data_IF_867430733249
#
_entry.id   IF_867430733249
#
_cell.length_a   1.000
_cell.length_b   1.000
_cell.length_c   1.000
_cell.angle_alpha   90.00
_cell.angle_beta   90.00
_cell.angle_gamma   90.00
#
_symmetry.space_group_name_H-M   'P 1'
#
loop_
_entity.id
_entity.type
_entity.pdbx_description
1 polymer ?
#
# COMPACT_ATOMS: atom_id res chain seq x y z
N UNK A 1 12.57 -6.04 -3.93
CA UNK A 1 10.98 -5.00 -4.31
C UNK A 1 10.89 -4.15 -2.70
N UNK A 2 10.10 -3.49 -2.40
CA UNK A 2 9.80 -2.47 -1.40
C UNK A 2 8.61 -3.19 -1.34
N UNK A 3 8.33 -4.29 -1.79
CA UNK A 3 6.73 -5.10 -1.81
C UNK A 3 7.19 -6.04 -0.44
N UNK A 4 8.51 -6.41 -0.17
CA UNK A 4 9.04 -6.94 0.59
C UNK A 4 9.17 -6.66 2.42
N UNK A 5 8.97 -4.85 2.42
CA UNK A 5 8.28 -4.12 3.69
C UNK A 5 7.29 -4.46 4.42
N UNK A 6 7.19 -4.75 5.64
CA UNK A 6 6.07 -4.92 6.60
C UNK A 6 5.55 -3.62 7.02
N UNK A 7 5.78 -2.53 6.26
CA UNK A 7 5.32 -1.01 7.52
C UNK A 7 4.26 -1.18 7.16
N UNK A 8 4.09 -1.15 5.14
CA UNK A 8 2.96 -0.36 4.82
C UNK A 8 1.77 -1.29 4.84
N UNK A 9 1.84 -2.90 4.66
CA UNK A 9 1.25 -3.99 5.03
C UNK A 9 0.43 -4.32 6.58
N UNK A 10 1.13 -3.37 7.40
CA UNK A 10 0.92 -3.25 8.88
C UNK A 10 0.24 -2.45 8.83
N UNK A 11 0.56 -0.58 8.31
CA UNK A 11 -0.61 0.30 7.98
C UNK A 11 -1.99 0.08 7.89
N UNK A 12 -1.61 -0.68 6.60
CA UNK A 12 -3.03 -0.95 6.29
C UNK A 12 -3.94 -1.49 6.74
N UNK A 13 -3.49 -2.79 7.40
CA UNK A 13 -3.79 -3.76 8.44
C UNK A 13 -4.64 -2.65 9.62
N UNK A 14 -4.03 -1.71 10.14
CA UNK A 14 -4.51 -0.94 11.62
C UNK A 14 -5.60 0.03 10.74
N UNK A 15 -4.77 0.73 9.30
CA UNK A 15 -6.13 1.48 9.30
C UNK A 15 -7.43 1.01 8.56
N UNK A 16 -8.15 -0.53 7.95
CA UNK A 16 -8.67 -0.79 7.90
C UNK A 16 -8.53 -0.50 6.26
N UNK A 17 -7.08 0.02 5.58
CA UNK A 17 -7.58 0.01 4.21
C UNK A 17 -7.22 -1.78 3.01
N UNK A 18 -8.30 -1.47 2.43
CA UNK A 18 -8.71 -2.79 1.83
C UNK A 18 -8.26 -2.34 0.11
N UNK A 19 -7.89 -3.62 -0.19
CA UNK A 19 -7.26 -3.57 -2.06
C UNK A 19 -8.23 -5.02 -2.51
N UNK A 20 -8.62 -4.45 -3.75
CA UNK A 20 -9.57 -5.10 -4.45
C UNK A 20 -8.90 -6.33 -4.65
N UNK A 21 -9.04 -7.94 -4.67
CA UNK A 21 -8.95 -8.92 -4.71
C UNK A 21 -8.63 -9.33 -6.60
N UNK A 22 -7.47 -8.79 -6.58
CA UNK A 22 -6.57 -9.48 -7.95
C UNK A 22 -4.94 -9.77 -7.63
N UNK A 23 -4.57 -9.69 -9.25
CA UNK A 23 -3.31 -10.18 -9.10
C UNK A 23 -2.18 -9.85 -8.34
N UNK A 24 -2.26 -8.60 -8.25
CA UNK A 24 -1.62 -7.27 -7.48
C UNK A 24 -1.57 -7.69 -5.88
N UNK A 25 -2.90 -7.81 -5.80
CA UNK A 25 -3.01 -8.37 -4.42
C UNK A 25 -2.44 -9.91 -3.83
N UNK A 26 -2.74 -10.53 -4.71
CA UNK A 26 -2.03 -11.92 -4.56
C UNK A 26 -0.54 -12.17 -4.27
N UNK A 27 0.13 -10.81 -6.03
CA UNK A 27 1.31 -10.89 -6.09
C UNK A 27 2.07 -10.32 -4.36
N UNK A 28 1.48 -9.52 -3.80
CA UNK A 28 1.67 -9.01 -2.15
C UNK A 28 1.57 -10.07 -1.40
N UNK A 29 0.73 -10.64 -1.10
CA UNK A 29 0.42 -11.59 -0.31
C UNK A 29 1.45 -12.90 -0.32
N UNK A 30 2.19 -13.47 -1.75
CA UNK A 30 3.31 -13.80 -1.83
C UNK A 30 4.45 -13.22 -1.20
N UNK A 31 4.90 -11.89 -1.41
CA UNK A 31 5.54 -10.89 -1.16
C UNK A 31 6.18 -11.27 0.64
N UNK A 32 4.78 -11.80 1.51
CA UNK A 32 4.84 -11.78 2.66
C UNK A 32 5.72 -13.10 2.54
N UNK A 33 6.00 -14.20 1.93
CA UNK A 33 6.76 -15.36 2.30
C UNK A 33 8.36 -15.29 2.22
N UNK A 34 8.83 -14.16 1.89
CA UNK A 34 10.07 -13.40 1.70
C UNK A 34 10.25 -12.57 3.05
N UNK A 35 9.27 -11.94 3.84
CA UNK A 35 9.35 -11.60 5.19
C UNK A 35 9.85 -12.56 6.22
N UNK A 36 10.72 -11.46 6.97
CA UNK A 36 11.04 -12.31 8.49
C UNK A 36 9.24 -12.88 8.82
N UNK A 37 9.55 -13.94 9.48
CA UNK A 37 8.37 -14.63 10.16
C UNK A 37 7.67 -14.00 11.27
N UNK A 38 8.53 -12.80 12.26
CA UNK A 38 7.86 -12.59 13.07
C UNK A 38 7.30 -10.56 12.36
N UNK A 39 7.74 -10.62 11.41
CA UNK A 39 6.96 -8.84 10.94
C UNK A 39 5.61 -9.91 10.15
N UNK A 40 5.66 -11.25 9.67
CA UNK A 40 3.95 -11.58 8.76
C UNK A 40 3.21 -11.88 10.01
N UNK A 41 3.36 -12.51 11.30
CA UNK A 41 2.80 -12.78 12.71
C UNK A 41 2.61 -10.86 13.13
N UNK A 42 3.45 -10.04 13.11
CA UNK A 42 2.74 -8.89 13.69
C UNK A 42 1.88 -8.43 12.35
N UNK A 43 1.65 -8.43 11.09
CA UNK A 43 0.39 -8.27 9.80
C UNK A 43 -0.41 -8.52 10.45
N UNK A 44 -0.45 -9.86 10.75
CA UNK A 44 -2.01 -10.76 10.59
C UNK A 44 -2.42 -10.90 11.92
N UNK A 45 -1.75 -10.47 12.93
CA UNK A 45 -2.17 -10.38 14.44
C UNK A 45 -3.00 -8.80 14.24
N UNK A 46 -2.06 -7.69 13.58
CA UNK A 46 -3.19 -6.56 13.39
C UNK A 46 -4.43 -6.61 12.43
N UNK A 47 -4.07 -7.27 11.49
CA UNK A 47 -5.22 -7.89 10.69
C UNK A 47 -6.41 -8.40 11.04
N UNK A 48 -6.25 -9.44 11.95
CA UNK A 48 -7.49 -9.77 12.93
C UNK A 48 -7.48 -9.38 14.34
N UNK A 49 -7.00 -7.85 14.73
CA UNK A 49 -7.06 -7.59 15.80
C UNK A 49 -8.43 -6.66 15.87
N UNK A 50 -8.78 -6.01 16.79
CA UNK A 50 -10.10 -4.92 16.80
C UNK A 50 -9.72 -3.66 15.81
N UNK A 51 -10.66 -3.46 14.98
CA UNK A 51 -11.10 -2.60 13.80
C UNK A 51 -10.66 -0.98 14.38
N UNK A 52 -9.48 -0.06 14.35
CA UNK A 52 -9.09 1.05 14.24
C UNK A 52 -10.65 1.54 13.50
N UNK A 53 -10.76 1.10 12.67
CA UNK A 53 -11.85 1.72 11.57
C UNK A 53 -13.26 2.35 11.90
N UNK A 54 -13.66 0.89 12.29
CA UNK A 54 -14.81 0.30 13.11
C UNK A 54 -14.78 1.12 14.72
N UNK A 55 -14.39 1.13 15.15
CA UNK A 55 -14.24 2.08 16.76
C UNK A 55 -14.36 3.67 16.26
N UNK A 56 -13.33 4.18 15.17
CA UNK A 56 -13.82 5.76 14.71
C UNK A 56 -15.08 5.94 14.59
N UNK A 57 -15.59 4.77 13.82
CA UNK A 57 -17.35 5.17 13.20
C UNK A 57 -18.39 5.21 13.88
N UNK A 58 -17.68 3.96 14.77
CA UNK A 58 -18.46 3.48 16.31
C UNK A 58 -18.57 5.23 17.29
N UNK A 59 -17.23 5.77 17.68
CA UNK A 59 -17.07 6.78 18.07
C UNK A 59 -18.00 7.95 17.64
N UNK A 60 -18.07 8.12 16.73
CA UNK A 60 -18.47 8.79 15.83
C UNK A 60 -18.59 10.52 16.26
N UNK A 61 -17.01 10.94 16.73
CA UNK A 61 -16.53 11.77 17.17
C UNK A 61 -15.85 12.95 15.76
N UNK A 62 -16.21 13.58 15.34
CA UNK A 62 -15.49 14.55 14.57
C UNK A 62 -14.05 14.40 14.35
N UNK A 63 -13.35 14.84 15.63
CA UNK A 63 -12.07 14.98 15.68
C UNK A 63 -11.35 13.67 15.38
N UNK A 64 -11.50 12.78 15.88
CA UNK A 64 -11.01 11.05 15.53
C UNK A 64 -11.50 10.91 14.26
N UNK A 65 -12.63 10.98 13.34
CA UNK A 65 -12.85 10.62 12.22
C UNK A 65 -12.13 11.53 11.22
N UNK A 66 -11.83 12.66 11.98
CA UNK A 66 -10.14 13.67 11.22
C UNK A 66 -9.47 13.22 11.61
N UNK A 67 -8.70 12.98 12.28
CA UNK A 67 -7.42 12.18 12.37
C UNK A 67 -7.08 11.04 12.01
N UNK A 68 -8.19 9.81 11.98
CA UNK A 68 -8.12 8.97 11.03
C UNK A 68 -8.27 9.17 9.48
N UNK A 69 -8.73 10.08 9.21
CA UNK A 69 -8.79 10.61 7.65
C UNK A 69 -7.74 10.92 7.15
N UNK A 70 -7.09 11.85 7.99
CA UNK A 70 -5.53 12.40 7.84
C UNK A 70 -4.57 11.23 7.58
N UNK A 71 -4.78 10.18 8.44
CA UNK A 71 -3.64 9.26 8.50
C UNK A 71 -3.85 8.36 7.68
N UNK A 72 -4.99 7.75 6.50
CA UNK A 72 -5.50 8.00 5.47
C UNK A 72 -4.62 8.07 4.29
N UNK A 73 -4.94 9.77 4.48
CA UNK A 73 -4.40 10.18 3.41
C UNK A 73 -2.83 10.38 3.31
N UNK A 74 -1.91 10.31 4.83
CA UNK A 74 -0.52 10.43 4.83
C UNK A 74 -0.10 8.85 3.99
N UNK A 75 -1.16 7.63 4.21
CA UNK A 75 -0.70 6.52 3.50
C UNK A 75 -0.78 6.60 2.20
N UNK A 76 -2.02 7.33 1.88
CA UNK A 76 -1.70 7.91 0.27
C UNK A 76 -0.72 8.65 -0.53
N UNK A 77 -0.40 10.03 0.44
CA UNK A 77 0.45 10.49 -0.01
C UNK A 77 1.75 9.74 -0.32
N UNK A 78 2.71 9.20 1.17
CA UNK A 78 3.54 8.16 0.48
C UNK A 78 3.36 7.45 -0.59
N UNK A 79 2.37 6.72 -1.07
CA UNK A 79 2.28 5.74 -2.25
C UNK A 79 2.22 6.77 -3.41
N UNK A 80 1.92 8.16 -3.62
CA UNK A 80 2.20 8.91 -4.58
C UNK A 80 3.51 9.73 -4.60
N UNK A 81 3.80 9.38 -3.50
CA UNK A 81 5.68 10.30 -3.55
C UNK A 81 6.30 8.73 -4.23
N UNK A 82 6.11 7.35 -3.39
CA UNK A 82 6.86 6.36 -4.14
C UNK A 82 6.12 6.13 -6.26
N UNK A 83 5.42 6.38 -6.52
CA UNK A 83 5.08 6.09 -7.92
C UNK A 83 5.39 7.22 -8.45
N UNK A 84 5.96 8.72 -8.08
CA UNK A 84 6.76 9.42 -8.76
C UNK A 84 7.98 9.25 -8.52
N UNK A 85 8.56 8.49 -7.66
CA UNK A 85 9.91 8.01 -7.40
C UNK A 85 10.04 6.69 -8.40
N UNK A 86 8.86 5.87 -8.38
CA UNK A 86 9.25 4.65 -9.71
C UNK A 86 9.33 5.34 -11.02
N UNK A 87 8.50 6.15 -11.10
CA UNK A 87 8.24 6.88 -12.67
C UNK A 87 9.34 7.58 -12.83
N UNK A 88 10.54 8.85 -12.32
CA UNK A 88 11.36 9.02 -12.23
C UNK A 88 13.08 8.55 -12.65
N UNK A 89 13.16 7.31 -11.69
CA UNK A 89 14.14 6.55 -11.21
C UNK A 89 14.24 5.54 -12.25
N UNK A 90 12.72 4.94 -12.95
CA UNK A 90 12.85 3.43 -13.37
C UNK A 90 12.35 3.74 -14.64
N UNK A 91 11.27 4.25 -14.87
CA UNK A 91 10.16 4.32 -15.52
C UNK A 91 11.04 5.29 -17.10
N UNK A 92 11.26 6.37 -16.54
CA UNK A 92 11.70 7.45 -17.11
C UNK A 92 13.06 7.14 -17.62
N UNK A 93 13.69 6.88 -17.03
CA UNK A 93 15.32 6.28 -17.00
C UNK A 93 15.44 5.16 -17.58
N UNK A 94 14.94 3.97 -17.59
CA UNK A 94 15.11 2.89 -19.12
C UNK A 94 14.24 2.95 -20.60
N UNK A 95 14.12 4.77 -20.45
CA UNK A 95 13.23 5.08 -22.03
C UNK A 95 14.72 5.80 -22.28
N UNK A 96 15.82 5.89 -21.83
CA UNK A 96 17.18 6.88 -22.24
C UNK A 96 18.13 5.62 -23.08
N UNK A 97 17.79 4.75 -22.90
CA UNK A 97 18.72 3.79 -23.23
C UNK A 97 18.19 2.61 -23.88
N UNK A 98 18.15 2.22 -25.61
CA UNK A 98 17.76 1.39 -26.68
C UNK A 98 18.31 0.16 -25.48
N UNK A 99 17.24 -1.00 -25.55
CA UNK A 99 17.36 -2.23 -25.16
C UNK A 99 16.72 -2.77 -23.43
N UNK A 100 16.51 -1.60 -22.36
CA UNK A 100 16.35 -2.21 -21.53
C UNK A 100 14.84 -2.46 -21.17
N UNK A 101 14.23 -3.49 -20.96
CA UNK A 101 12.70 -3.48 -21.11
C UNK A 101 12.41 -2.69 -19.32
N UNK A 102 11.63 -1.70 -19.87
CA UNK A 102 11.04 -0.29 -18.71
C UNK A 102 9.44 -1.17 -18.36
N UNK A 103 8.92 -2.06 -18.83
CA UNK A 103 7.72 -2.16 -18.31
C UNK A 103 7.45 -2.73 -17.03
N UNK A 104 8.77 -3.65 -16.68
CA UNK A 104 8.48 -4.96 -15.48
C UNK A 104 9.35 -4.05 -14.52
N UNK A 105 8.76 -3.84 -13.42
CA UNK A 105 9.76 -3.48 -12.09
C UNK A 105 10.36 -4.42 -11.92
N UNK A 106 11.47 -4.48 -10.88
CA UNK A 106 12.41 -5.82 -9.85
C UNK A 106 11.57 -6.48 -9.72
N UNK A 107 10.51 -6.63 -8.93
CA UNK A 107 9.23 -7.51 -8.19
C UNK A 107 8.54 -8.14 -9.81
N UNK A 108 9.10 -8.04 -10.52
CA UNK A 108 8.50 -8.54 -11.58
C UNK A 108 6.88 -8.54 -12.39
N UNK A 109 6.37 -7.06 -11.78
CA UNK A 109 5.30 -6.62 -11.95
C UNK A 109 5.21 -5.75 -12.89
N UNK A 110 4.17 -5.03 -13.74
CA UNK A 110 3.34 -4.13 -13.95
C UNK A 110 3.55 -2.99 -12.79
N UNK A 111 4.81 -2.28 -12.80
CA UNK A 111 4.39 -2.06 -11.12
C UNK A 111 3.72 -0.24 -11.45
N UNK A 112 3.96 0.51 -12.38
CA UNK A 112 3.43 1.91 -12.53
C UNK A 112 1.90 1.42 -12.02
N UNK A 113 0.93 0.85 -13.12
CA UNK A 113 -0.08 0.50 -12.87
C UNK A 113 -0.80 -0.06 -11.39
N UNK A 114 0.22 -0.79 -10.77
CA UNK A 114 -0.01 -1.36 -9.58
C UNK A 114 0.49 -0.13 -8.33
N UNK A 115 1.06 0.20 -8.37
CA UNK A 115 1.29 1.64 -7.80
C UNK A 115 0.45 2.82 -7.85
N UNK A 116 -0.02 2.98 -9.10
CA UNK A 116 -1.24 3.63 -9.08
C UNK A 116 -2.55 3.41 -8.71
N UNK A 117 -3.34 2.26 -8.76
CA UNK A 117 -4.22 1.38 -7.93
C UNK A 117 -4.31 1.92 -6.76
N UNK A 118 -3.14 1.53 -6.01
CA UNK A 118 -2.94 1.10 -4.27
C UNK A 118 -3.06 2.65 -3.98
N UNK A 119 -2.60 3.33 -4.72
CA UNK A 119 -3.02 4.58 -4.05
C UNK A 119 -4.01 5.20 -4.18
N UNK A 120 -4.87 5.24 -5.33
CA UNK A 120 -6.27 5.45 -5.81
C UNK A 120 -7.32 4.38 -4.28
N UNK A 121 -6.86 3.46 -4.65
CA UNK A 121 -7.66 2.50 -3.33
C UNK A 121 -7.40 2.69 -2.40
N UNK A 122 -6.39 3.14 -1.53
CA UNK A 122 -6.30 4.20 -0.45
C UNK A 122 -6.76 5.50 -0.26
N UNK A 123 -6.95 6.52 -1.32
CA UNK A 123 -7.37 8.03 -1.02
C UNK A 123 -8.94 7.47 -0.80
N UNK A 124 -9.72 6.52 -1.63
CA UNK A 124 -11.10 5.96 -1.43
C UNK A 124 -11.59 5.31 -0.16
N UNK A 125 -10.68 5.74 1.19
CA UNK A 125 -11.23 4.81 2.34
C UNK A 125 -11.42 5.17 3.26
N UNK A 126 -11.65 6.72 3.45
CA UNK A 126 -11.76 8.07 3.81
C UNK A 126 -13.33 7.83 4.70
N UNK A 127 -13.38 7.84 5.97
CA UNK A 127 -14.62 7.79 6.41
C UNK A 127 -15.75 8.71 6.48
N UNK A 128 -17.13 8.62 6.40
CA UNK A 128 -18.11 9.86 6.56
C UNK A 128 -17.78 10.60 8.03
#
# INVERSE_FOLDING_TARGET
TGAQSAIVPALDGVLGIQHERDQLREYLMEMREYMPPAHVRFIEAVESGPSVRDFVAKAGRASTTELFNQSVELVADFRALHLQYASSYIFAQAQKTPGNPSAVGTGGTPFIPYLKKHRDETRSQSIR
#
